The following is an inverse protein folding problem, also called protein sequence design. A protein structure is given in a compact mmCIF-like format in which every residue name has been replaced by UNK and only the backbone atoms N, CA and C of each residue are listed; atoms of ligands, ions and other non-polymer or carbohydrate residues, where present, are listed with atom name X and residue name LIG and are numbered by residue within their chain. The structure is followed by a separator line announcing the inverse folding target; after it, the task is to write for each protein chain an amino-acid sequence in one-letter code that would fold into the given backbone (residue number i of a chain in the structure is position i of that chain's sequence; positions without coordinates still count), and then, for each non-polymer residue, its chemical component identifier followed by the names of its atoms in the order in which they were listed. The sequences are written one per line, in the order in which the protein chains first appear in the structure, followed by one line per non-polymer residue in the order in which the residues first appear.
data_IF_811565784442
#
_entry.id   IF_811565784442
#
_cell.length_a   1.000
_cell.length_b   1.000
_cell.length_c   1.000
_cell.angle_alpha   90.00
_cell.angle_beta   90.00
_cell.angle_gamma   90.00
#
_symmetry.space_group_name_H-M   'P 1'
#
loop_
_entity.id
_entity.type
_entity.pdbx_description
1 polymer ?
#
# COMPACT_ATOMS: atom_id res chain seq x y z
N UNK A 1 3.46 -6.91 38.04
CA UNK A 1 4.53 -7.55 37.52
C UNK A 1 5.44 -7.03 38.19
N UNK A 2 6.09 -8.76 38.03
CA UNK A 2 7.68 -8.37 38.63
C UNK A 2 8.57 -7.99 37.74
N UNK A 3 9.12 -6.90 37.89
CA UNK A 3 9.88 -6.09 36.95
C UNK A 3 11.20 -6.96 36.63
N UNK A 4 11.91 -7.76 37.47
CA UNK A 4 13.07 -8.42 37.48
C UNK A 4 12.60 -10.19 36.48
N UNK A 5 11.65 -10.28 36.72
CA UNK A 5 11.07 -11.98 36.30
C UNK A 5 11.01 -11.67 34.61
N UNK A 6 10.42 -10.22 34.05
CA UNK A 6 10.12 -9.24 32.75
C UNK A 6 11.59 -9.43 32.03
N UNK A 7 12.41 -8.65 32.50
CA UNK A 7 14.32 -8.14 32.10
C UNK A 7 14.89 -9.55 32.15
N UNK A 8 14.69 -10.68 32.84
CA UNK A 8 15.32 -11.74 32.52
C UNK A 8 15.16 -12.70 31.57
N UNK A 9 13.49 -13.38 31.39
CA UNK A 9 12.69 -13.61 30.14
C UNK A 9 13.52 -12.69 28.99
N UNK A 10 13.22 -11.61 28.71
CA UNK A 10 14.12 -10.47 27.77
C UNK A 10 15.22 -10.82 27.33
N UNK A 11 15.71 -10.76 28.34
CA UNK A 11 17.63 -10.93 28.24
C UNK A 11 17.86 -12.20 27.16
N UNK A 12 17.01 -13.48 28.11
CA UNK A 12 17.28 -15.01 27.55
C UNK A 12 16.62 -14.97 25.70
N UNK A 13 15.54 -14.36 25.77
CA UNK A 13 14.16 -14.53 24.72
C UNK A 13 15.63 -13.80 23.84
N UNK A 14 16.05 -12.48 23.97
CA UNK A 14 16.98 -11.59 23.02
C UNK A 14 18.26 -12.60 22.45
N UNK A 15 18.65 -13.22 23.43
CA UNK A 15 20.23 -14.00 23.07
C UNK A 15 19.54 -15.56 22.43
N UNK A 16 18.34 -16.31 22.78
CA UNK A 16 18.19 -17.06 21.83
C UNK A 16 17.47 -16.75 20.31
N UNK A 17 16.78 -15.39 20.33
CA UNK A 17 16.83 -14.92 19.20
C UNK A 17 17.72 -15.23 18.08
N UNK A 18 18.49 -14.52 18.29
CA UNK A 18 20.01 -14.20 17.61
C UNK A 18 20.73 -15.11 17.54
N UNK A 19 20.67 -16.30 18.54
CA UNK A 19 20.79 -17.43 17.97
C UNK A 19 20.37 -18.82 16.91
N UNK A 20 19.33 -18.40 16.85
CA UNK A 20 18.10 -19.29 16.20
C UNK A 20 18.26 -18.94 14.51
N UNK A 21 18.84 -19.74 13.85
CA UNK A 21 19.00 -19.89 12.47
C UNK A 21 17.59 -19.11 11.88
N UNK A 22 16.92 -20.18 11.83
CA UNK A 22 15.36 -19.47 11.45
C UNK A 22 14.87 -18.38 11.28
N UNK A 23 15.19 -17.59 12.55
CA UNK A 23 14.86 -15.94 12.54
C UNK A 23 16.25 -14.86 11.89
N UNK A 24 17.26 -15.43 11.90
CA UNK A 24 18.37 -15.16 11.57
C UNK A 24 18.09 -14.85 9.75
N UNK A 25 17.61 -15.97 9.13
CA UNK A 25 16.88 -16.23 8.15
C UNK A 25 16.05 -15.28 7.51
N UNK A 26 15.27 -15.32 8.82
CA UNK A 26 13.73 -14.57 8.33
C UNK A 26 14.09 -12.95 8.26
N UNK A 27 14.94 -12.31 8.89
CA UNK A 27 15.46 -11.26 9.37
C UNK A 27 16.19 -11.02 8.07
N UNK A 28 17.05 -11.56 7.84
CA UNK A 28 18.29 -11.73 6.33
C UNK A 28 17.86 -11.63 5.19
N UNK A 29 16.55 -12.46 4.70
CA UNK A 29 15.99 -12.55 3.44
C UNK A 29 14.82 -11.26 3.53
N UNK A 30 14.04 -10.93 4.20
CA UNK A 30 13.40 -9.74 4.91
C UNK A 30 14.43 -8.70 4.11
N UNK A 31 15.62 -7.95 5.12
CA UNK A 31 16.77 -7.50 4.71
C UNK A 31 16.77 -7.24 3.47
N UNK A 32 17.57 -8.37 2.72
CA UNK A 32 18.52 -8.97 1.83
C UNK A 32 17.10 -8.56 0.30
N UNK A 33 16.50 -8.95 0.64
CA UNK A 33 15.10 -9.37 -0.48
C UNK A 33 15.04 -7.07 -0.53
N UNK A 34 14.81 -6.33 0.23
CA UNK A 34 14.41 -5.17 -0.24
C UNK A 34 15.79 -4.20 -0.20
N UNK A 35 16.72 -4.58 -0.02
CA UNK A 35 17.91 -3.84 -0.79
C UNK A 35 17.98 -4.08 -2.06
N UNK A 36 18.19 -5.26 -2.05
CA UNK A 36 18.29 -6.00 -3.81
C UNK A 36 16.78 -5.56 -4.46
N UNK A 37 15.81 -5.38 -4.29
CA UNK A 37 15.03 -4.52 -4.84
C UNK A 37 14.63 -3.39 -5.15
N UNK A 38 15.36 -2.49 -4.04
CA UNK A 38 15.50 -1.21 -4.27
C UNK A 38 16.90 -0.85 -5.28
N UNK A 39 17.50 -1.90 -5.68
CA UNK A 39 18.53 -1.31 -6.76
C UNK A 39 18.61 -2.13 -7.47
N UNK A 40 17.66 -3.00 -8.31
CA UNK A 40 17.14 -3.72 -9.31
C UNK A 40 16.62 -2.51 -10.24
N UNK A 41 15.49 -2.45 -8.81
CA UNK A 41 14.13 -1.46 -9.75
C UNK A 41 14.15 -0.03 -9.68
N UNK A 42 14.16 0.79 -10.80
CA UNK A 42 14.75 1.81 -11.06
C UNK A 42 13.30 2.93 -10.33
N UNK A 43 12.50 2.48 -9.66
CA UNK A 43 11.23 2.72 -9.02
C UNK A 43 11.19 2.62 -7.32
N UNK A 44 10.87 3.83 -6.72
CA UNK A 44 10.78 3.80 -5.30
C UNK A 44 9.68 3.23 -4.82
N UNK A 45 10.20 1.77 -4.83
CA UNK A 45 9.28 0.73 -4.22
C UNK A 45 9.16 0.47 -2.61
N UNK A 46 8.75 2.07 -2.25
CA UNK A 46 8.64 2.01 -0.47
C UNK A 46 7.24 1.52 -0.05
N UNK A 47 6.19 1.25 -1.50
CA UNK A 47 5.33 0.08 -0.64
C UNK A 47 5.29 -1.00 -0.26
N UNK A 48 6.06 -1.71 -1.23
CA UNK A 48 6.35 -2.96 -0.82
C UNK A 48 7.47 -3.28 0.21
N UNK A 49 8.34 -2.02 0.27
CA UNK A 49 9.45 -1.52 1.46
C UNK A 49 8.46 -2.19 3.18
N UNK A 50 7.62 -1.09 2.86
CA UNK A 50 6.31 -1.24 4.10
C UNK A 50 5.99 -2.62 4.18
N UNK A 51 5.41 -3.33 3.42
CA UNK A 51 4.60 -4.26 3.36
C UNK A 51 5.33 -5.49 3.31
N UNK A 52 6.42 -6.20 3.14
CA UNK A 52 7.30 -7.13 3.40
C UNK A 52 7.84 -6.75 4.56
N UNK A 53 8.81 -5.64 5.51
CA UNK A 53 9.15 -5.65 6.78
C UNK A 53 8.11 -5.88 7.86
N UNK A 54 6.99 -5.06 7.83
CA UNK A 54 5.90 -5.43 8.54
C UNK A 54 5.35 -6.91 9.03
N UNK A 55 5.07 -7.41 7.59
CA UNK A 55 4.59 -8.48 7.30
C UNK A 55 5.90 -10.00 7.55
N UNK A 56 6.96 -9.68 7.01
CA UNK A 56 7.91 -11.17 7.10
C UNK A 56 8.08 -10.86 8.61
N UNK A 57 8.68 -9.42 8.88
CA UNK A 57 8.63 -9.58 10.56
C UNK A 57 7.63 -10.12 11.81
N UNK A 58 7.19 -8.76 11.43
CA UNK A 58 5.75 -8.86 12.14
C UNK A 58 5.11 -9.52 12.58
N UNK A 59 4.38 -10.38 10.95
CA UNK A 59 3.83 -11.60 11.21
C UNK A 59 4.65 -13.02 11.53
N UNK A 60 5.09 -13.45 10.22
CA UNK A 60 5.92 -14.73 10.73
C UNK A 60 6.71 -14.62 11.15
N UNK A 61 7.92 -13.76 12.05
CA UNK A 61 8.53 -14.06 12.65
C UNK A 61 8.39 -13.75 13.95
N UNK A 62 6.79 -13.66 14.73
CA UNK A 62 6.31 -13.35 16.13
C UNK A 62 5.68 -14.94 15.93
N UNK A 63 4.83 -15.35 15.13
CA UNK A 63 4.18 -16.43 14.95
C UNK A 63 5.00 -17.79 15.03
N UNK A 64 6.28 -17.62 14.20
CA UNK A 64 7.46 -18.19 13.94
C UNK A 64 7.92 -18.70 15.86
N UNK A 65 8.11 -17.88 16.88
CA UNK A 65 9.16 -18.14 17.61
C UNK A 65 7.54 -18.19 19.20
N UNK A 66 6.68 -18.03 18.69
CA UNK A 66 5.44 -18.56 19.53
C UNK A 66 5.10 -19.48 19.34
N UNK A 67 5.26 -20.17 18.27
CA UNK A 67 5.15 -22.23 17.76
C UNK A 67 6.11 -22.60 17.84
N UNK A 68 7.43 -22.13 17.73
CA UNK A 68 8.59 -22.88 18.32
C UNK A 68 8.53 -23.33 19.83
N UNK A 69 7.91 -22.59 20.59
CA UNK A 69 8.33 -22.39 22.03
C UNK A 69 6.71 -23.68 22.65
N UNK A 70 5.60 -23.39 21.71
CA UNK A 70 5.06 -24.77 21.64
C UNK A 70 5.42 -25.82 21.25
N UNK A 71 5.68 -26.22 20.05
CA UNK A 71 6.35 -27.16 19.55
C UNK A 71 7.76 -28.02 20.10
N UNK A 72 8.36 -26.94 20.80
CA UNK A 72 9.52 -27.64 22.16
C UNK A 72 8.79 -27.84 23.10
N UNK A 73 7.75 -27.79 23.78
CA UNK A 73 7.06 -27.53 24.95
C UNK A 73 7.70 -26.64 25.68
N UNK A 74 8.42 -25.70 25.47
CA UNK A 74 9.30 -25.06 26.34
C UNK A 74 8.54 -24.07 26.67
N UNK A 75 7.46 -23.64 26.18
CA UNK A 75 6.12 -22.68 27.09
C UNK A 75 5.40 -23.39 28.17
N UNK A 76 5.23 -24.51 27.82
CA UNK A 76 4.63 -25.28 29.22
C UNK A 76 5.78 -25.60 30.35
N UNK A 77 7.08 -25.61 30.50
CA UNK A 77 8.32 -25.81 31.06
C UNK A 77 8.67 -24.54 31.52
N UNK A 78 7.74 -23.12 30.88
CA UNK A 78 8.09 -21.93 31.42
C UNK A 78 6.93 -21.64 32.32
N UNK A 79 6.36 -22.35 32.01
CA UNK A 79 4.91 -22.34 33.05
C UNK A 79 5.37 -23.28 34.53
N UNK A 80 6.08 -23.69 34.51
CA UNK A 80 6.73 -24.44 35.73
C UNK A 80 7.73 -23.03 36.78
N UNK A 81 7.78 -22.59 36.15
CA UNK A 81 8.78 -21.29 36.78
C UNK A 81 7.47 -20.73 37.54
N UNK A 82 7.80 -19.27 37.87
CA UNK A 82 6.62 -18.57 38.59
C UNK A 82 6.08 -17.68 37.77
N UNK A 83 6.53 -17.85 36.37
CA UNK A 83 5.86 -16.88 35.74
C UNK A 83 4.57 -17.12 34.93
N UNK A 84 3.70 -15.86 34.73
CA UNK A 84 2.39 -16.19 34.32
C UNK A 84 2.27 -16.57 32.67
N UNK A 85 1.69 -16.94 32.42
CA UNK A 85 1.64 -17.14 30.56
C UNK A 85 1.46 -15.96 30.08
N UNK A 86 0.61 -14.97 30.62
CA UNK A 86 0.53 -13.57 29.99
C UNK A 86 2.07 -12.80 29.89
N UNK A 87 2.54 -12.79 30.77
CA UNK A 87 3.99 -12.47 31.20
C UNK A 87 5.20 -12.50 30.26
N UNK A 88 4.81 -14.26 30.20
CA UNK A 88 5.59 -14.77 29.13
C UNK A 88 5.42 -14.69 27.27
N UNK A 89 3.87 -14.47 26.90
CA UNK A 89 3.62 -14.00 25.56
C UNK A 89 3.68 -13.00 25.58
N UNK A 90 3.89 -11.77 26.84
CA UNK A 90 4.27 -10.76 26.52
C UNK A 90 5.68 -9.65 26.33
N UNK A 91 6.71 -11.25 26.78
CA UNK A 91 8.02 -10.70 26.66
C UNK A 91 8.52 -10.99 25.61
N UNK A 92 7.67 -12.27 24.49
CA UNK A 92 7.79 -12.14 22.48
C UNK A 92 7.04 -11.67 21.99
N UNK A 93 6.12 -10.45 22.53
CA UNK A 93 5.37 -9.49 21.84
C UNK A 93 6.59 -8.73 21.52
N UNK A 94 6.88 -8.07 22.89
CA UNK A 94 7.78 -6.84 23.22
C UNK A 94 8.82 -7.11 22.28
N UNK A 95 9.62 -8.23 22.02
CA UNK A 95 11.24 -8.68 21.31
C UNK A 95 10.56 -8.27 20.00
N UNK A 96 10.31 -9.42 19.40
CA UNK A 96 9.88 -9.30 17.96
C UNK A 96 8.81 -7.52 17.22
N UNK A 97 8.07 -7.10 18.04
CA UNK A 97 7.64 -5.81 18.03
C UNK A 97 8.87 -4.82 18.24
N UNK A 98 9.64 -4.87 18.79
CA UNK A 98 10.79 -3.62 19.08
C UNK A 98 11.84 -4.30 17.55
N UNK A 99 11.90 -5.54 16.76
CA UNK A 99 12.77 -5.66 16.11
C UNK A 99 11.66 -5.51 14.89
N UNK A 100 10.81 -5.65 15.12
CA UNK A 100 9.67 -5.29 13.44
C UNK A 100 10.04 -3.34 13.47
N UNK A 101 9.51 -3.08 14.37
CA UNK A 101 9.98 -1.17 14.34
C UNK A 101 11.44 -0.98 14.26
N UNK A 102 12.43 -1.77 14.86
CA UNK A 102 13.99 -1.20 14.74
C UNK A 102 14.48 -1.48 12.81
N UNK A 103 13.99 -2.65 12.45
CA UNK A 103 14.01 -3.17 11.17
C UNK A 103 13.14 -2.32 10.13
N UNK A 104 11.78 -2.29 10.35
CA UNK A 104 11.22 -1.70 9.42
C UNK A 104 11.25 -0.18 9.21
N UNK A 105 11.65 0.62 10.31
CA UNK A 105 12.11 2.10 10.37
C UNK A 105 13.55 1.98 9.34
N UNK A 106 14.82 1.46 9.69
CA UNK A 106 15.77 1.49 9.18
C UNK A 106 15.98 1.08 7.60
N UNK A 107 15.15 0.16 6.84
CA UNK A 107 15.21 -0.20 6.04
C UNK A 107 13.82 1.27 4.88
N UNK A 108 13.03 1.54 5.83
CA UNK A 108 12.49 2.93 4.97
C UNK A 108 12.86 3.98 4.96
N UNK A 109 13.85 4.71 6.03
CA UNK A 109 14.56 5.34 6.05
C UNK A 109 15.87 5.42 5.20
N UNK A 110 16.57 4.10 5.36
CA UNK A 110 17.71 4.36 5.10
C UNK A 110 17.48 4.19 3.12
N UNK A 111 16.66 3.58 2.59
CA UNK A 111 16.02 3.51 1.01
C UNK A 111 14.95 4.26 0.35
N UNK A 112 14.09 4.95 1.45
CA UNK A 112 12.68 5.47 0.96
C UNK A 112 12.67 7.17 1.77
N UNK A 113 13.39 7.36 2.05
CA UNK A 113 13.46 8.66 3.06
C UNK A 113 12.59 10.15 2.15
N UNK A 114 13.12 10.38 1.02
CA UNK A 114 12.46 11.14 0.05
C UNK A 114 11.18 11.02 -0.06
N UNK A 115 10.26 9.96 -0.06
CA UNK A 115 9.26 9.34 -0.25
C UNK A 115 8.27 9.50 1.12
N UNK A 116 8.95 9.18 2.13
CA UNK A 116 8.19 9.61 3.29
C UNK A 116 7.94 10.85 4.29
N UNK A 117 7.07 10.74 5.05
CA UNK A 117 6.70 12.07 5.70
C UNK A 117 7.60 11.50 7.41
N UNK A 118 8.82 11.96 7.50
CA UNK A 118 9.26 11.45 9.13
C UNK A 118 8.05 11.13 10.29
N UNK A 119 7.81 12.35 10.50
CA UNK A 119 6.64 12.37 11.95
C UNK A 119 5.95 11.31 11.79
N UNK A 120 5.19 10.96 10.44
CA UNK A 120 4.00 10.39 10.20
C UNK A 120 4.38 8.50 10.34
N UNK A 121 5.44 8.72 9.75
CA UNK A 121 6.58 7.35 9.70
C UNK A 121 6.65 6.82 10.83
N UNK A 122 6.91 7.62 11.62
CA UNK A 122 7.36 7.33 13.11
C UNK A 122 6.18 7.04 14.34
N UNK A 123 5.59 7.39 13.81
CA UNK A 123 3.90 7.27 14.57
C UNK A 123 2.95 6.23 13.86
N UNK A 124 3.13 5.95 12.62
CA UNK A 124 2.36 5.07 12.16
C UNK A 124 2.76 3.83 11.98
N UNK A 125 4.43 3.48 12.22
CA UNK A 125 5.19 2.11 11.65
C UNK A 125 5.11 1.45 13.40
N UNK A 126 4.82 1.96 14.65
CA UNK A 126 4.74 1.14 15.28
C UNK A 126 3.09 0.58 15.88
N UNK A 127 2.15 1.87 15.35
CA UNK A 127 1.07 1.15 16.02
C UNK A 127 0.80 -0.35 14.53
N UNK A 128 1.34 -0.27 13.25
CA UNK A 128 0.82 -0.77 12.44
C UNK A 128 1.63 -2.25 12.97
N UNK A 129 3.28 -2.34 13.26
CA UNK A 129 3.62 -3.23 13.96
C UNK A 129 3.21 -3.80 14.79
N UNK A 130 2.85 -3.41 15.43
CA UNK A 130 2.03 -3.52 17.04
C UNK A 130 0.49 -4.45 16.35
N UNK A 131 -0.10 -4.31 15.90
CA UNK A 131 -1.64 -5.05 15.09
C UNK A 131 -0.61 -6.28 14.24
N UNK A 132 0.20 -6.24 13.66
CA UNK A 132 0.78 -7.22 12.66
C UNK A 132 1.44 -8.26 13.67
N UNK A 133 2.26 -7.71 14.71
CA UNK A 133 2.83 -8.75 15.72
C UNK A 133 1.59 -9.65 16.01
N UNK A 134 0.44 -8.56 16.75
CA UNK A 134 -0.77 -9.04 17.12
C UNK A 134 -1.38 -10.60 16.26
N UNK A 135 -1.62 -10.50 15.32
CA UNK A 135 -2.26 -11.23 14.57
C UNK A 135 -1.08 -12.51 14.09
N UNK A 136 0.03 -12.63 14.21
CA UNK A 136 1.18 -13.70 14.19
C UNK A 136 1.32 -14.04 15.77
N UNK A 137 0.77 -13.34 16.39
CA UNK A 137 0.88 -14.12 17.63
C UNK A 137 -0.52 -15.05 17.88
N UNK A 138 -1.58 -14.80 17.50
CA UNK A 138 -3.05 -15.41 17.26
C UNK A 138 -2.51 -16.85 16.51
N UNK A 139 -1.76 -16.54 15.61
CA UNK A 139 -1.34 -17.68 14.18
C UNK A 139 -0.42 -18.61 15.22
N UNK A 140 0.35 -17.98 15.91
CA UNK A 140 1.57 -19.05 16.58
C UNK A 140 0.78 -19.33 17.80
N UNK A 141 -0.86 -19.38 18.40
CA UNK A 141 -1.31 -19.83 19.49
C UNK A 141 -1.80 -21.03 18.73
N UNK A 142 -2.82 -20.26 17.44
CA UNK A 142 -3.69 -21.53 16.79
C UNK A 142 -2.59 -22.93 16.59
N UNK A 143 -1.16 -22.37 16.29
CA UNK A 143 -0.45 -24.02 15.10
C UNK A 143 -0.26 -24.47 16.31
N UNK A 144 0.10 -25.82 16.24
CA UNK A 144 0.48 -26.85 16.95
C UNK A 144 2.06 -27.52 17.48
N UNK A 145 2.38 -27.52 15.56
CA UNK A 145 3.57 -26.79 15.03
C UNK A 145 4.50 -25.81 14.17
N UNK A 146 5.76 -26.03 14.27
CA UNK A 146 6.34 -25.19 13.35
C UNK A 146 6.20 -25.30 11.64
N UNK A 147 5.63 -27.30 11.28
CA UNK A 147 5.53 -27.41 10.06
C UNK A 147 4.15 -27.24 9.92
N UNK A 148 2.90 -27.04 10.82
CA UNK A 148 1.41 -26.58 10.62
C UNK A 148 1.54 -25.10 10.10
N UNK A 149 2.34 -24.43 10.90
CA UNK A 149 2.90 -23.09 10.79
C UNK A 149 3.41 -23.08 9.21
N UNK A 150 4.41 -23.42 8.37
CA UNK A 150 4.75 -23.66 7.47
C UNK A 150 3.80 -23.43 6.29
N UNK A 151 2.45 -24.11 6.78
CA UNK A 151 1.34 -23.97 5.48
C UNK A 151 0.61 -23.38 5.42
N UNK A 152 -0.05 -23.13 6.72
CA UNK A 152 -1.13 -22.18 7.09
C UNK A 152 -0.60 -20.36 7.31
N UNK A 153 0.69 -20.45 7.63
CA UNK A 153 1.20 -18.91 7.66
C UNK A 153 2.01 -18.30 6.37
N UNK A 154 2.21 -19.51 5.58
CA UNK A 154 2.62 -18.95 4.61
C UNK A 154 1.15 -18.02 3.41
N UNK A 155 0.18 -18.87 4.01
CA UNK A 155 -1.22 -18.41 2.97
C UNK A 155 -1.35 -16.84 3.59
N UNK A 156 -1.61 -17.24 4.85
CA UNK A 156 -2.06 -16.32 6.03
C UNK A 156 -1.09 -14.68 5.57
N UNK A 157 0.27 -14.78 5.51
CA UNK A 157 1.03 -14.20 5.31
C UNK A 157 1.11 -13.29 3.81
N UNK A 158 0.88 -14.48 2.43
CA UNK A 158 0.52 -13.58 1.15
C UNK A 158 -0.76 -13.22 0.96
N UNK A 159 -2.19 -12.92 2.31
CA UNK A 159 -3.00 -12.30 2.28
C UNK A 159 -2.55 -10.98 2.89
N UNK A 160 -1.89 -10.64 3.66
CA UNK A 160 -1.25 -9.75 4.60
C UNK A 160 -0.39 -8.87 3.38
N UNK A 161 0.34 -9.05 2.65
CA UNK A 161 1.35 -8.62 2.02
C UNK A 161 0.81 -8.10 0.61
N UNK A 162 0.59 -9.87 0.09
CA UNK A 162 0.26 -9.49 -1.46
C UNK A 162 -1.08 -8.65 -1.81
N UNK A 163 -1.97 -8.34 -1.36
CA UNK A 163 -2.78 -7.09 -2.60
C UNK A 163 -2.31 -5.95 -1.78
N UNK A 164 -1.45 -5.60 -1.50
CA UNK A 164 -0.87 -3.81 -1.05
C UNK A 164 0.07 -3.92 -2.58
N UNK A 165 0.50 -4.81 -2.23
CA UNK A 165 1.74 -4.84 -3.79
C UNK A 165 0.78 -4.70 -5.38
N UNK A 166 0.10 -5.54 -5.36
CA UNK A 166 -0.87 -6.28 -6.53
C UNK A 166 -2.69 -4.83 -6.71
N UNK A 167 -2.54 -3.71 -5.45
CA UNK A 167 -3.48 -3.03 -5.75
C UNK A 167 -3.62 -2.11 -7.01
N UNK A 168 -2.30 -1.79 -7.46
CA UNK A 168 -2.83 -0.68 -8.89
C UNK A 168 -2.45 -1.96 -10.03
N UNK A 169 -2.91 -3.01 -9.74
CA UNK A 169 -3.23 -4.21 -11.27
C UNK A 169 -4.95 -4.31 -11.18
N UNK A 170 -5.17 -4.20 -9.80
CA UNK A 170 -6.91 -5.02 -9.94
C UNK A 170 -7.50 -3.87 -9.16
N UNK A 171 -8.86 -3.71 -9.51
CA UNK A 171 -9.27 -2.96 -8.13
C UNK A 171 -10.23 -3.85 -7.07
N UNK A 172 -10.42 -5.14 -7.36
CA UNK A 172 -10.90 -5.97 -6.90
C UNK A 172 -9.88 -6.18 -5.36
N UNK A 173 -8.49 -6.31 -5.87
CA UNK A 173 -7.56 -6.97 -4.81
C UNK A 173 -6.76 -5.33 -4.28
N UNK A 174 -7.52 -4.17 -4.96
CA UNK A 174 -7.28 -2.93 -4.49
C UNK A 174 -8.37 -2.48 -2.80
N UNK A 175 -9.46 -3.37 -3.28
CA UNK A 175 -10.48 -3.54 -1.81
C UNK A 175 -10.07 -4.21 -0.95
N UNK A 176 -9.22 -5.22 -1.41
CA UNK A 176 -8.32 -6.18 -0.07
C UNK A 176 -7.16 -5.33 0.52
N UNK A 177 -6.34 -4.83 -0.30
CA UNK A 177 -5.54 -3.85 0.35
C UNK A 177 -5.79 -2.86 1.22
N UNK A 178 -7.37 -1.93 0.83
CA UNK A 178 -7.90 -0.83 1.44
C UNK A 178 -8.27 -1.82 3.42
N UNK A 179 -8.89 -2.86 3.12
CA UNK A 179 -9.19 -3.39 4.36
C UNK A 179 -7.98 -3.54 5.47
N UNK A 180 -6.69 -3.53 5.01
CA UNK A 180 -5.51 -4.36 5.79
C UNK A 180 -5.12 -3.38 6.24
N UNK A 181 -4.13 -2.90 7.94
CA UNK A 181 -4.03 -1.83 8.68
C UNK A 181 -2.16 -1.90 8.04
N UNK A 182 -2.24 -2.64 7.37
CA UNK A 182 -0.53 -2.27 6.56
C UNK A 182 -0.79 -1.07 5.59
N UNK A 183 -2.00 -0.88 4.90
CA UNK A 183 -2.60 0.23 4.19
C UNK A 183 -2.38 1.52 4.47
N UNK A 184 -2.92 1.68 5.49
CA UNK A 184 -3.09 2.72 6.12
C UNK A 184 -1.79 3.29 6.83
N UNK A 185 -0.57 2.21 7.30
CA UNK A 185 0.56 3.01 7.74
C UNK A 185 1.25 3.65 6.41
N UNK A 186 1.26 2.84 5.34
CA UNK A 186 1.79 3.23 4.13
C UNK A 186 1.00 4.66 3.27
N UNK A 187 -0.08 4.67 3.56
CA UNK A 187 -1.06 5.87 3.28
C UNK A 187 -0.58 7.08 4.01
N UNK A 188 -0.56 6.53 5.44
CA UNK A 188 -0.23 7.87 6.55
C UNK A 188 1.59 8.40 6.49
N UNK A 189 2.22 7.77 6.14
CA UNK A 189 3.79 7.60 5.74
C UNK A 189 3.92 8.44 4.14
N UNK A 190 2.95 7.84 3.61
CA UNK A 190 3.20 8.65 2.29
C UNK A 190 2.56 10.16 2.28
N UNK A 191 0.77 10.43 2.69
CA UNK A 191 0.19 11.88 2.57
C UNK A 191 0.50 12.64 3.41
N UNK A 192 1.12 12.13 4.91
CA UNK A 192 1.44 13.03 5.26
C UNK A 192 2.74 14.17 5.53
N UNK A 193 3.04 14.13 4.56
CA UNK A 193 4.09 14.66 3.86
C UNK A 193 3.42 16.48 3.64
N UNK A 194 1.87 16.43 3.49
CA UNK A 194 1.13 17.65 3.44
C UNK A 194 1.12 17.95 4.90
N UNK A 195 1.26 17.46 6.08
CA UNK A 195 0.87 17.77 7.07
C UNK A 195 -0.62 17.09 7.52
N UNK A 196 -1.10 17.14 8.43
CA UNK A 196 -2.47 16.64 9.20
C UNK A 196 -3.63 17.08 8.38
N UNK A 197 -3.79 16.16 7.24
CA UNK A 197 -4.95 16.68 6.40
C UNK A 197 -6.14 15.81 6.92
N UNK A 198 -7.17 15.86 6.57
CA UNK A 198 -8.61 15.04 6.98
C UNK A 198 -8.43 13.55 6.62
N UNK A 199 -7.63 13.42 5.15
CA UNK A 199 -7.05 12.05 4.93
C UNK A 199 -6.11 11.56 5.94
N UNK A 200 -5.86 12.11 6.20
CA UNK A 200 -3.91 11.40 7.29
C UNK A 200 -4.83 10.92 8.52
N UNK A 201 -6.07 12.10 9.02
CA UNK A 201 -6.78 11.58 10.01
C UNK A 201 -7.33 10.20 9.97
N UNK A 202 -8.13 10.55 8.93
CA UNK A 202 -9.20 9.14 9.09
C UNK A 202 -8.31 7.76 8.70
N UNK A 203 -7.25 7.71 8.54
CA UNK A 203 -6.27 7.00 8.33
C UNK A 203 -5.89 6.55 9.93
N UNK A 204 -5.44 7.39 10.15
CA UNK A 204 -5.20 7.40 12.01
C UNK A 204 -6.51 6.91 12.72
N UNK A 205 -7.45 7.47 12.45
CA UNK A 205 -8.65 6.85 13.20
C UNK A 205 -8.88 5.32 12.81
N UNK A 206 -8.95 4.97 11.84
CA UNK A 206 -8.97 3.54 10.96
C UNK A 206 -8.03 2.44 11.82
N UNK A 207 -6.95 2.78 12.16
CA UNK A 207 -5.48 2.05 12.52
C UNK A 207 -5.42 2.05 13.85
N UNK A 208 -6.34 3.33 14.46
CA UNK A 208 -6.38 3.25 16.26
C UNK A 208 -7.33 2.44 16.18
N UNK A 209 -8.21 2.48 15.62
CA UNK A 209 -9.72 1.45 15.93
C UNK A 209 -9.01 -0.01 15.57
N UNK A 210 -8.56 0.08 14.61
CA UNK A 210 -8.13 -1.80 13.98
C UNK A 210 -7.52 -2.58 15.44
N UNK A 211 -6.34 -1.69 16.08
CA UNK A 211 -5.28 -1.54 16.97
C UNK A 211 -6.41 -2.10 18.77
N UNK A 212 -7.29 -0.96 18.47
CA UNK A 212 -8.27 -1.71 19.93
C UNK A 212 -8.83 -3.33 19.65
N UNK A 213 -9.75 -3.10 18.35
CA UNK A 213 -10.64 -4.35 18.13
C UNK A 213 -9.11 -5.52 17.96
N UNK A 214 -8.12 -5.72 17.89
CA UNK A 214 -7.10 -6.56 17.85
C UNK A 214 -6.52 -6.97 18.95
N UNK A 215 -6.55 -5.92 20.04
CA UNK A 215 -6.03 -6.13 21.18
C UNK A 215 -7.08 -6.84 22.28
N UNK A 216 -8.31 -7.02 21.78
CA UNK A 216 -9.73 -7.44 22.38
C UNK A 216 -9.46 -9.02 21.96
N UNK A 217 -9.60 -9.40 20.34
CA UNK A 217 -9.24 -10.31 20.02
C UNK A 217 -8.18 -11.10 20.48
N UNK A 218 -6.80 -10.84 20.57
CA UNK A 218 -5.77 -11.24 21.12
C UNK A 218 -5.93 -11.70 22.63
N UNK A 219 -6.37 -11.19 23.43
CA UNK A 219 -7.25 -11.24 25.03
C UNK A 219 -8.14 -12.65 24.42
N UNK A 220 -8.52 -12.17 24.24
CA UNK A 220 -9.67 -13.76 23.78
C UNK A 220 -8.73 -14.91 23.54
N UNK A 221 -8.27 -14.58 22.59
CA UNK A 221 -7.51 -15.96 22.77
C UNK A 221 -6.34 -16.48 23.34
N UNK A 222 -5.64 -15.60 24.02
CA UNK A 222 -4.71 -16.04 24.86
C UNK A 222 -5.48 -16.47 26.42
N UNK A 223 -7.36 -16.07 26.80
CA UNK A 223 -7.40 -16.75 27.36
C UNK A 223 -7.98 -18.41 27.53
N UNK A 224 -8.25 -18.05 25.76
CA UNK A 224 -8.61 -19.50 25.37
C UNK A 224 -7.34 -20.83 25.58
N UNK A 225 -6.22 -20.01 25.01
CA UNK A 225 -4.93 -21.23 25.00
C UNK A 225 -4.65 -21.02 26.40
N UNK A 226 -4.79 -20.82 27.20
CA UNK A 226 -4.28 -20.80 28.85
C UNK A 226 -5.15 -22.14 29.38
N UNK A 227 -6.33 -22.66 29.27
CA UNK A 227 -7.67 -23.35 29.21
C UNK A 227 -7.61 -24.95 28.41
N UNK A 228 -7.14 -25.04 27.16
CA UNK A 228 -6.84 -25.92 26.17
C UNK A 228 -5.55 -26.57 26.26
N UNK A 229 -5.58 -27.44 26.94
CA UNK A 229 -4.36 -28.04 26.62
C UNK A 229 -4.13 -29.51 25.38
N UNK A 230 -5.02 -29.81 24.89
CA UNK A 230 -5.17 -30.46 23.69
C UNK A 230 -4.81 -29.82 22.29
N UNK A 231 -4.41 -30.56 21.64
CA UNK A 231 -4.11 -30.73 20.22
C UNK A 231 -4.90 -30.28 19.22
N UNK A 232 -6.02 -29.87 19.54
CA UNK A 232 -6.95 -29.73 18.44
C UNK A 232 -7.76 -28.56 18.91
N UNK A 233 -7.58 -27.46 18.31
CA UNK A 233 -7.69 -25.86 19.62
C UNK A 233 -9.19 -25.92 18.86
N UNK A 234 -10.06 -25.33 19.69
CA UNK A 234 -11.81 -25.26 19.67
C UNK A 234 -11.60 -23.74 20.04
N UNK A 235 -12.63 -23.32 19.07
CA UNK A 235 -12.99 -21.81 19.04
C UNK A 235 -14.30 -21.54 20.40
N UNK A 236 -14.15 -21.22 21.00
CA UNK A 236 -14.80 -20.33 21.96
C UNK A 236 -15.50 -19.25 21.24
N UNK A 237 -17.09 -19.38 21.87
CA UNK A 237 -18.14 -17.88 21.38
C UNK A 237 -17.56 -16.78 21.59
N UNK A 238 -16.15 -16.31 22.25
CA UNK A 238 -16.06 -15.17 22.70
C UNK A 238 -14.69 -15.27 21.20
N UNK A 239 -14.09 -16.09 20.90
CA UNK A 239 -13.11 -16.50 19.89
C UNK A 239 -14.06 -15.86 18.19
N UNK A 240 -15.26 -16.27 18.50
CA UNK A 240 -15.78 -16.11 17.23
C UNK A 240 -16.48 -14.71 17.13
N UNK A 241 -17.35 -13.92 18.14
CA UNK A 241 -17.26 -12.55 18.31
C UNK A 241 -15.96 -11.67 18.23
N UNK A 242 -14.94 -11.68 18.79
CA UNK A 242 -13.77 -10.99 18.33
C UNK A 242 -13.40 -11.31 16.92
N UNK A 243 -13.11 -12.37 16.37
CA UNK A 243 -12.58 -12.69 15.11
C UNK A 243 -14.06 -11.81 14.17
N UNK A 244 -15.20 -12.00 14.29
CA UNK A 244 -16.00 -11.59 13.48
C UNK A 244 -16.00 -9.61 13.69
N UNK A 245 -16.16 -9.05 14.92
CA UNK A 245 -16.04 -7.71 15.09
C UNK A 245 -14.52 -7.13 14.52
N UNK A 246 -13.77 -8.37 14.25
CA UNK A 246 -11.87 -7.23 13.35
C UNK A 246 -12.57 -7.84 12.33
N UNK A 247 -12.71 -8.73 11.59
CA UNK A 247 -13.13 -8.84 10.19
C UNK A 247 -14.06 -7.82 9.95
N UNK A 248 -15.42 -7.11 10.52
CA UNK A 248 -16.20 -5.92 10.21
C UNK A 248 -15.33 -4.68 10.10
N UNK A 249 -14.55 -4.73 11.19
CA UNK A 249 -13.61 -3.06 11.03
C UNK A 249 -12.80 -3.47 9.77
N UNK A 250 -11.81 -4.42 9.51
CA UNK A 250 -11.74 -4.58 8.31
C UNK A 250 -12.36 -4.25 7.04
N UNK A 251 -12.97 -4.86 7.03
CA UNK A 251 -14.18 -4.57 5.96
C UNK A 251 -14.72 -3.51 5.54
N UNK A 252 -15.49 -2.56 6.96
CA UNK A 252 -15.69 -1.31 6.86
C UNK A 252 -14.26 -0.34 6.54
N UNK A 253 -13.31 -0.73 6.84
CA UNK A 253 -12.15 0.24 6.06
C UNK A 253 -12.39 0.02 4.57
N UNK A 254 -12.06 -0.79 4.09
CA UNK A 254 -12.73 -0.87 2.59
C UNK A 254 -13.49 -0.17 2.20
N UNK A 255 -14.69 -0.25 2.80
CA UNK A 255 -15.91 0.65 2.30
C UNK A 255 -15.63 2.29 2.69
N UNK A 256 -15.10 2.93 3.46
CA UNK A 256 -14.78 3.71 3.67
C UNK A 256 -13.62 4.50 3.21
N UNK A 257 -12.57 3.42 2.09
CA UNK A 257 -12.01 4.37 1.72
C UNK A 257 -11.93 3.94 0.09
N UNK A 258 -13.12 3.21 -0.14
CA UNK A 258 -13.61 3.33 -1.53
C UNK A 258 -12.77 4.35 -2.65
N UNK A 259 -12.20 4.05 -3.59
CA UNK A 259 -12.20 4.92 -4.75
C UNK A 259 -12.98 5.37 -5.34
N UNK A 260 -13.46 7.16 -5.42
CA UNK A 260 -14.64 7.44 -5.95
C UNK A 260 -14.66 7.08 -7.12
N UNK A 261 -15.47 6.22 -7.79
CA UNK A 261 -15.33 6.35 -9.17
C UNK A 261 -16.15 7.81 -10.10
N UNK A 262 -15.46 7.87 -10.84
CA UNK A 262 -16.10 8.86 -12.06
C UNK A 262 -17.53 8.99 -12.16
N UNK A 263 -18.01 9.65 -12.87
CA UNK A 263 -20.00 9.39 -13.19
C UNK A 263 -19.47 9.97 -14.69
N UNK A 264 -20.59 9.17 -15.41
CA UNK A 264 -20.51 9.55 -16.56
C UNK A 264 -21.54 10.77 -16.82
N UNK A 265 -22.26 11.93 -16.55
CA UNK A 265 -23.09 12.30 -16.51
C UNK A 265 -23.56 13.24 -17.81
N UNK A 266 -24.54 12.84 -18.74
CA UNK A 266 -25.41 13.48 -19.66
C UNK A 266 -25.77 15.12 -19.31
N UNK A 267 -25.14 15.84 -20.18
CA UNK A 267 -25.51 17.43 -20.13
C UNK A 267 -25.57 17.74 -21.48
N UNK A 268 -26.45 18.13 -21.69
CA UNK A 268 -26.91 19.16 -23.64
C UNK A 268 -26.73 17.69 -24.31
N UNK A 269 -26.82 16.34 -23.96
CA UNK A 269 -27.19 15.30 -25.42
C UNK A 269 -25.79 15.25 -25.58
N UNK A 270 -24.36 15.12 -24.56
CA UNK A 270 -23.25 15.00 -24.75
C UNK A 270 -23.01 14.46 -23.29
N UNK A 271 -22.21 13.18 -23.75
CA UNK A 271 -22.11 12.34 -22.32
C UNK A 271 -20.67 12.86 -21.59
N UNK A 272 -20.46 13.23 -20.33
CA UNK A 272 -18.54 13.77 -20.18
C UNK A 272 -18.99 13.04 -19.05
N UNK A 273 -17.51 12.58 -18.72
CA UNK A 273 -17.16 12.13 -17.95
C UNK A 273 -16.73 12.97 -16.94
N UNK A 274 -17.38 12.74 -15.56
CA UNK A 274 -16.94 13.88 -14.54
C UNK A 274 -16.32 12.64 -13.12
N UNK A 275 -15.42 13.64 -13.23
CA UNK A 275 -14.58 13.15 -11.30
C UNK A 275 -15.01 14.22 -10.58
N UNK A 276 -15.74 13.99 -9.60
CA UNK A 276 -15.70 15.27 -8.54
C UNK A 276 -15.06 15.45 -7.52
N UNK A 277 -13.63 14.60 -7.30
CA UNK A 277 -12.50 14.38 -6.73
C UNK A 277 -11.80 15.54 -7.36
N UNK A 278 -11.58 15.18 -8.62
CA UNK A 278 -10.85 16.15 -9.64
C UNK A 278 -10.90 17.42 -9.92
N UNK A 279 -12.54 17.51 -10.11
CA UNK A 279 -13.15 18.51 -10.23
C UNK A 279 -12.79 18.93 -12.31
N UNK A 280 -13.21 17.59 -12.30
CA UNK A 280 -12.53 17.39 -14.36
C UNK A 280 -13.90 17.02 -14.60
N UNK A 281 -14.30 17.66 -16.18
CA UNK A 281 -15.52 17.45 -16.83
C UNK A 281 -14.65 17.32 -17.94
N UNK A 282 -14.77 16.19 -18.92
CA UNK A 282 -14.24 15.41 -20.15
C UNK A 282 -15.41 15.24 -21.16
N UNK A 283 -15.90 15.75 -22.15
CA UNK A 283 -16.52 14.93 -22.79
C UNK A 283 -16.44 13.80 -23.51
N UNK A 284 -17.11 12.86 -23.82
CA UNK A 284 -16.65 11.33 -24.21
C UNK A 284 -18.20 10.67 -24.81
N UNK A 285 -17.78 9.86 -25.75
CA UNK A 285 -18.74 9.18 -26.40
C UNK A 285 -18.91 7.63 -26.11
N UNK A 286 -19.19 7.14 -25.31
CA UNK A 286 -19.80 5.71 -24.69
C UNK A 286 -19.59 4.72 -25.66
N UNK A 287 -20.13 5.18 -26.86
CA UNK A 287 -20.22 3.61 -27.57
C UNK A 287 -18.87 3.44 -28.32
N UNK A 288 -17.78 4.41 -28.19
CA UNK A 288 -16.78 4.18 -28.83
C UNK A 288 -15.70 4.16 -27.67
N UNK A 289 -15.49 3.96 -26.78
CA UNK A 289 -14.53 4.09 -25.50
C UNK A 289 -15.11 3.31 -24.24
N UNK A 290 -14.40 2.27 -23.98
CA UNK A 290 -14.24 1.62 -22.84
C UNK A 290 -13.47 2.53 -21.74
N UNK A 291 -14.14 2.76 -20.75
CA UNK A 291 -13.41 3.68 -19.43
C UNK A 291 -12.44 2.65 -18.14
N UNK A 292 -10.97 2.45 -17.98
CA UNK A 292 -10.72 1.95 -16.86
C UNK A 292 -10.16 2.84 -16.02
N UNK A 293 -10.44 3.23 -15.06
CA UNK A 293 -9.94 3.79 -14.03
C UNK A 293 -8.73 3.44 -12.75
N UNK A 294 -7.47 3.80 -12.65
CA UNK A 294 -6.62 3.37 -11.80
C UNK A 294 -6.13 4.02 -10.95
N UNK A 295 -6.54 4.25 -9.63
CA UNK A 295 -6.15 4.96 -8.42
C UNK A 295 -4.71 4.31 -7.76
N UNK A 296 -3.61 4.57 -7.86
CA UNK A 296 -2.15 4.46 -7.00
C UNK A 296 -1.48 5.27 -6.72
N UNK A 297 -1.14 5.35 -5.31
CA UNK A 297 -0.53 6.16 -4.45
C UNK A 297 -1.33 7.76 -4.77
N UNK A 298 -0.84 8.45 -5.55
CA UNK A 298 -0.96 10.31 -5.42
C UNK A 298 -1.37 10.48 -7.10
N UNK A 299 -1.17 9.42 -7.71
CA UNK A 299 -1.56 9.40 -9.74
C UNK A 299 -2.82 8.21 -9.39
N UNK A 300 -3.51 9.18 -10.45
CA UNK A 300 -4.97 8.81 -10.64
C UNK A 300 -5.14 8.85 -12.27
N UNK A 301 -5.08 7.72 -12.93
CA UNK A 301 -5.15 7.28 -14.32
C UNK A 301 -6.30 7.23 -15.00
N UNK A 302 -6.91 7.75 -16.01
CA UNK A 302 -8.19 7.46 -16.16
C UNK A 302 -7.74 6.91 -17.87
N UNK A 303 -7.80 5.31 -18.16
CA UNK A 303 -7.64 5.22 -19.33
C UNK A 303 -9.01 4.91 -20.54
N UNK A 304 -9.38 5.62 -21.70
CA UNK A 304 -10.08 5.89 -22.62
C UNK A 304 -9.44 4.59 -23.56
N UNK A 305 -10.26 3.61 -23.29
CA UNK A 305 -9.56 2.54 -24.81
C UNK A 305 -10.51 2.68 -25.55
N UNK A 306 -10.00 2.54 -27.01
CA UNK A 306 -11.45 2.61 -28.30
C UNK A 306 -11.60 1.05 -28.28
N UNK A 307 -13.01 0.49 -28.42
CA UNK A 307 -13.41 -0.91 -28.42
C UNK A 307 -13.14 -1.11 -29.79
N UNK A 308 -12.61 -0.58 -31.05
CA UNK A 308 -11.77 -1.25 -31.88
C UNK A 308 -10.67 -1.33 -32.10
N UNK A 309 -10.14 -0.60 -31.24
CA UNK A 309 -8.48 -1.46 -31.34
C UNK A 309 -7.93 -1.14 -29.72
N UNK A 310 -7.83 -2.36 -29.75
CA UNK A 310 -7.33 -2.89 -27.91
C UNK A 310 -5.63 -1.81 -27.37
N UNK A 311 -5.06 -1.96 -28.34
CA UNK A 311 -3.54 -0.84 -27.85
C UNK A 311 -4.13 0.51 -28.15
N UNK A 312 -5.12 1.35 -28.70
CA UNK A 312 -5.23 2.56 -29.11
C UNK A 312 -5.82 3.45 -27.84
N UNK A 313 -5.46 4.20 -26.98
CA UNK A 313 -6.08 5.10 -25.83
C UNK A 313 -6.04 6.02 -25.64
N UNK A 314 -6.82 6.95 -25.27
CA UNK A 314 -6.19 8.62 -24.60
C UNK A 314 -6.14 7.76 -22.92
N UNK A 315 -5.08 8.69 -22.17
CA UNK A 315 -5.27 8.80 -20.71
C UNK A 315 -5.05 10.12 -20.68
N UNK A 316 -5.97 10.35 -19.40
CA UNK A 316 -5.70 11.54 -18.39
C UNK A 316 -5.26 10.85 -17.07
N UNK A 317 -3.81 11.20 -17.05
CA UNK A 317 -2.98 11.29 -15.72
C UNK A 317 -3.42 12.59 -14.35
N UNK A 318 -3.86 12.25 -13.80
CA UNK A 318 -3.74 13.33 -13.05
C UNK A 318 -2.65 12.87 -11.33
N UNK A 319 -1.99 13.56 -11.24
CA UNK A 319 -0.83 13.62 -9.71
C UNK A 319 -0.87 14.75 -9.03
N UNK A 320 -0.51 14.83 -8.08
CA UNK A 320 -0.09 15.96 -6.96
C UNK A 320 0.67 16.42 -6.97
N UNK A 321 0.66 17.68 -6.68
CA UNK A 321 1.90 18.13 -6.94
C UNK A 321 2.61 18.57 -5.73
N UNK A 322 3.97 18.38 -5.69
CA UNK A 322 4.96 18.72 -4.42
C UNK A 322 5.08 19.89 -3.84
N UNK A 323 5.26 20.56 -2.76
CA UNK A 323 5.08 21.58 -2.70
C UNK A 323 6.53 22.63 -3.76
N UNK A 324 7.34 21.64 -3.50
CA UNK A 324 8.82 21.95 -4.34
C UNK A 324 8.95 21.61 -5.61
N UNK A 325 7.80 21.16 -6.41
CA UNK A 325 8.46 21.41 -8.18
C UNK A 325 7.64 22.41 -8.65
N UNK A 326 8.39 23.34 -9.08
CA UNK A 326 8.45 23.98 -10.21
C UNK A 326 7.92 22.95 -11.29
N UNK A 327 6.79 23.86 -12.46
CA UNK A 327 6.28 23.63 -13.23
C UNK A 327 7.62 23.01 -14.24
N UNK A 328 8.62 23.86 -14.77
CA UNK A 328 10.20 23.53 -15.24
C UNK A 328 10.27 22.06 -14.69
N UNK A 329 10.21 21.54 -13.65
CA UNK A 329 10.69 20.44 -13.29
C UNK A 329 10.10 19.40 -13.49
N UNK A 330 9.46 19.00 -13.87
CA UNK A 330 7.99 18.32 -14.38
C UNK A 330 8.69 18.38 -15.62
N UNK A 331 8.30 19.24 -16.70
CA UNK A 331 9.09 18.67 -17.93
C UNK A 331 10.13 18.63 -18.23
N UNK A 332 10.93 18.91 -17.56
CA UNK A 332 12.40 18.23 -17.41
C UNK A 332 12.36 16.57 -16.77
N UNK A 333 12.17 16.43 -15.91
CA UNK A 333 11.39 15.10 -15.10
C UNK A 333 10.92 14.13 -16.59
N UNK A 334 9.96 14.44 -17.17
CA UNK A 334 9.62 14.09 -18.42
C UNK A 334 10.57 13.71 -19.47
N UNK A 335 11.34 14.42 -19.57
CA UNK A 335 12.20 15.19 -20.92
C UNK A 335 13.76 13.52 -20.43
N UNK A 336 13.69 13.53 -19.52
CA UNK A 336 14.84 13.13 -18.89
C UNK A 336 14.49 11.26 -18.95
N UNK A 337 13.18 11.40 -18.44
CA UNK A 337 12.27 9.90 -18.93
C UNK A 337 12.42 8.92 -20.18
N UNK A 338 11.89 10.31 -21.04
CA UNK A 338 11.89 9.97 -22.64
C UNK A 338 13.72 10.00 -23.42
N UNK A 339 14.24 10.47 -22.39
CA UNK A 339 15.86 10.72 -22.94
C UNK A 339 16.65 8.81 -22.54
N UNK A 340 15.85 8.08 -21.52
CA UNK A 340 16.35 7.21 -20.91
C UNK A 340 15.36 6.30 -22.38
N UNK A 341 14.30 6.25 -22.16
CA UNK A 341 13.28 5.25 -23.67
C UNK A 341 13.81 5.84 -24.85
N UNK A 342 15.17 6.13 -25.23
CA UNK A 342 15.49 6.04 -26.95
C UNK A 342 14.48 6.75 -27.68
N UNK A 343 13.70 7.99 -27.41
CA UNK A 343 12.79 8.60 -27.90
C UNK A 343 13.06 9.49 -28.85
N UNK A 344 12.91 9.79 -30.50
CA UNK A 344 13.50 10.76 -31.41
C UNK A 344 12.50 12.08 -31.33
N UNK A 345 13.40 13.55 -31.22
CA UNK A 345 12.56 14.73 -31.38
C UNK A 345 11.90 15.11 -30.44
N UNK A 346 11.82 15.35 -29.19
CA UNK A 346 10.94 15.45 -28.42
C UNK A 346 10.70 17.36 -28.71
N UNK A 347 9.09 17.53 -29.28
CA UNK A 347 9.21 19.27 -29.65
C UNK A 347 8.21 20.04 -28.36
N UNK A 348 8.52 20.60 -27.57
CA UNK A 348 7.65 21.49 -26.55
C UNK A 348 7.06 23.13 -27.00
N UNK A 349 5.86 23.08 -27.41
CA UNK A 349 5.03 23.85 -27.51
C UNK A 349 4.31 24.29 -26.31
N UNK A 350 4.40 25.87 -26.07
CA UNK A 350 3.70 26.48 -25.08
C UNK A 350 2.59 26.96 -25.63
N UNK A 351 1.41 26.21 -24.75
CA UNK A 351 -0.22 26.98 -25.59
C UNK A 351 -0.58 27.50 -24.43
N UNK A 352 -0.87 28.78 -24.42
CA UNK A 352 -1.97 29.67 -23.44
C UNK A 352 -3.41 29.32 -24.13
N UNK A 353 -4.01 28.35 -23.19
CA UNK A 353 -6.11 28.57 -23.64
C UNK A 353 -6.35 29.62 -23.73
N UNK A 354 -7.28 29.85 -24.13
CA UNK A 354 -8.73 30.71 -23.92
C UNK A 354 -8.92 31.02 -22.58
N UNK A 355 -8.76 30.06 -21.30
CA UNK A 355 -9.43 29.66 -20.12
C UNK A 355 -7.95 29.92 -19.13
N UNK A 356 -6.98 31.01 -19.59
CA UNK A 356 -5.95 31.31 -18.56
C UNK A 356 -5.23 29.81 -18.53
N UNK A 357 -4.91 28.61 -18.83
CA UNK A 357 -4.36 27.65 -18.68
C UNK A 357 -3.18 27.58 -19.74
N UNK A 358 -2.14 27.71 -18.84
CA UNK A 358 -0.46 27.82 -19.47
C UNK A 358 -0.38 26.05 -19.64
N UNK A 359 -0.56 25.65 -21.10
CA UNK A 359 -0.09 23.99 -20.65
C UNK A 359 1.32 23.78 -21.71
N UNK A 360 2.08 23.03 -21.72
CA UNK A 360 3.47 21.77 -22.42
C UNK A 360 2.71 21.14 -23.39
N UNK A 361 2.39 21.45 -24.67
CA UNK A 361 2.16 20.51 -25.37
C UNK A 361 3.82 19.91 -25.83
N UNK A 362 3.55 18.91 -25.96
CA UNK A 362 5.02 17.63 -26.04
C UNK A 362 4.74 16.58 -26.69
N UNK A 363 5.50 16.55 -28.22
CA UNK A 363 5.15 16.18 -29.22
C UNK A 363 6.40 15.03 -29.24
N UNK A 364 6.58 13.81 -29.14
CA UNK A 364 7.50 12.91 -29.77
C UNK A 364 7.37 11.44 -30.33
N UNK A 365 8.44 11.59 -31.13
CA UNK A 365 8.28 10.00 -32.04
C UNK A 365 8.97 8.89 -31.29
N UNK A 366 8.37 7.64 -30.92
CA UNK A 366 8.69 6.25 -30.07
C UNK A 366 8.71 5.24 -30.83
N UNK A 367 9.16 4.50 -30.85
CA UNK A 367 9.28 3.14 -31.07
C UNK A 367 8.51 2.29 -30.61
N UNK A 368 7.34 2.92 -30.74
CA UNK A 368 5.78 2.10 -30.51
C UNK A 368 4.75 3.19 -31.49
N UNK A 369 5.08 4.42 -31.91
CA UNK A 369 4.08 5.22 -32.81
C UNK A 369 4.27 6.45 -32.42
N UNK A 370 3.91 7.62 -32.94
CA UNK A 370 3.47 9.04 -32.46
C UNK A 370 2.49 9.02 -31.28
N UNK A 371 3.11 10.12 -30.07
CA UNK A 371 2.90 10.38 -29.60
C UNK A 371 2.20 11.33 -28.67
N UNK A 372 1.34 12.42 -28.25
CA UNK A 372 1.05 13.03 -27.87
C UNK A 372 0.78 13.53 -26.75
N UNK A 373 1.21 14.44 -25.64
CA UNK A 373 0.38 14.59 -24.24
C UNK A 373 0.70 16.09 -24.15
N UNK A 374 -0.22 16.76 -23.68
CA UNK A 374 -0.30 17.73 -23.00
C UNK A 374 -0.30 17.90 -21.38
N UNK A 375 0.69 18.72 -21.05
CA UNK A 375 0.69 18.69 -19.57
C UNK A 375 0.19 20.17 -18.81
N UNK A 376 -0.68 20.33 -18.11
CA UNK A 376 -1.09 21.14 -17.67
C UNK A 376 -0.97 21.35 -15.82
N UNK A 377 -0.90 22.51 -15.14
CA UNK A 377 -0.83 22.21 -13.53
C UNK A 377 -1.73 23.65 -13.23
N UNK A 378 -2.27 23.32 -12.31
CA UNK A 378 -3.32 23.99 -11.48
C UNK A 378 -2.65 24.27 -10.13
N UNK A 379 -3.09 25.08 -9.56
CA UNK A 379 -2.66 25.37 -7.69
C UNK A 379 -2.32 24.12 -7.04
N UNK A 380 -2.42 22.97 -6.99
CA UNK A 380 -2.56 21.80 -5.91
C UNK A 380 -2.02 20.51 -6.78
N UNK A 381 -2.25 20.68 -8.80
CA UNK A 381 -2.69 19.30 -9.32
C UNK A 381 -2.04 18.99 -10.52
N UNK A 382 -1.32 18.21 -10.86
CA UNK A 382 -0.30 18.42 -12.18
C UNK A 382 -1.50 17.39 -13.25
N UNK A 383 -1.94 17.89 -14.44
CA UNK A 383 -2.52 16.86 -15.38
C UNK A 383 -1.68 16.73 -16.45
N UNK A 384 -1.77 15.25 -17.00
CA UNK A 384 -1.16 14.49 -17.79
C UNK A 384 -1.91 13.97 -19.14
N UNK A 385 -2.83 14.79 -19.81
CA UNK A 385 -3.46 14.00 -20.65
C UNK A 385 -2.84 13.55 -22.08
N UNK A 386 -2.81 12.70 -23.06
CA UNK A 386 -2.69 12.12 -23.57
C UNK A 386 -2.92 11.03 -24.73
N UNK A 387 -2.57 10.92 -25.56
CA UNK A 387 -2.94 9.51 -26.48
C UNK A 387 -1.48 8.84 -26.82
N UNK A 388 -2.05 7.20 -27.08
CA UNK A 388 -1.00 6.45 -27.07
C UNK A 388 -1.37 5.92 -27.74
N UNK A 389 -1.07 5.43 -29.39
CA UNK A 389 -1.13 4.68 -30.63
C UNK A 389 -0.45 3.93 -31.21
N UNK A 390 -0.91 1.96 -31.44
CA UNK A 390 0.15 1.44 -31.99
C UNK A 390 1.20 2.00 -33.25
N UNK A 391 1.70 1.46 -33.95
CA UNK A 391 2.70 1.89 -34.74
C UNK A 391 2.05 1.71 -35.79
N UNK A 392 1.05 1.65 -36.52
CA UNK A 392 0.42 2.00 -37.39
C UNK A 392 -0.98 1.90 -38.07
N UNK A 393 -1.81 2.46 -36.54
CA UNK A 393 -2.96 2.93 -36.69
C UNK A 393 -3.13 4.62 -37.34
N UNK A 394 -4.41 3.92 -38.40
CA UNK A 394 -4.88 5.67 -38.90
C UNK A 394 -5.97 6.40 -38.14
N UNK A 395 -5.76 5.48 -36.89
CA UNK A 395 -6.44 6.65 -35.57
C UNK A 395 -5.47 7.78 -34.98
N UNK A 396 -4.15 7.41 -35.45
CA UNK A 396 -3.84 8.80 -34.44
C UNK A 396 -4.43 10.10 -34.58
N UNK A 397 -4.69 10.30 -36.20
CA UNK A 397 -5.31 12.03 -36.53
C UNK A 397 -6.46 11.87 -35.49
N UNK A 398 -7.46 10.81 -35.62
CA UNK A 398 -8.41 10.92 -35.09
C UNK A 398 -8.32 11.03 -33.44
N UNK A 399 -7.70 10.35 -33.26
CA UNK A 399 -7.45 10.63 -31.46
C UNK A 399 -6.89 11.66 -31.30
N UNK A 400 -5.63 12.42 -32.22
CA UNK A 400 -5.01 13.62 -31.51
C UNK A 400 -5.88 14.92 -32.05
N UNK A 401 -7.22 14.70 -32.68
CA UNK A 401 -8.13 15.61 -33.31
C UNK A 401 -9.06 15.92 -31.93
N UNK A 402 -9.53 14.69 -31.38
CA UNK A 402 -10.31 14.04 -30.19
C UNK A 402 -9.42 15.09 -29.14
N UNK A 403 -8.14 14.60 -28.92
CA UNK A 403 -7.41 15.06 -27.70
C UNK A 403 -7.77 16.56 -27.66
N UNK A 404 -7.20 17.37 -28.89
CA UNK A 404 -7.32 18.83 -29.51
C UNK A 404 -8.35 19.23 -28.74
N UNK A 405 -9.44 18.63 -29.27
CA UNK A 405 -11.23 18.77 -28.49
C UNK A 405 -11.51 18.93 -27.16
N UNK A 406 -10.62 18.04 -26.71
CA UNK A 406 -10.80 17.72 -25.26
C UNK A 406 -10.35 18.68 -24.18
N UNK A 407 -8.75 18.71 -24.73
CA UNK A 407 -8.26 20.19 -23.99
C UNK A 407 -8.66 21.16 -24.49
N UNK A 408 -9.40 21.80 -25.31
CA UNK A 408 -9.94 23.37 -25.23
C UNK A 408 -11.16 23.01 -24.22
N UNK A 409 -11.82 21.82 -24.59
CA UNK A 409 -13.41 21.78 -23.68
C UNK A 409 -13.05 21.38 -22.30
N UNK A 410 -11.51 20.79 -21.45
CA UNK A 410 -11.51 20.80 -19.84
C UNK A 410 -11.60 22.11 -19.41
N UNK A 411 -12.94 21.99 -18.95
CA UNK A 411 -13.21 23.01 -17.50
C UNK A 411 -12.68 22.60 -16.37
N UNK A 412 -11.49 23.26 -15.58
CA UNK A 412 -11.25 22.94 -14.54
C UNK A 412 -12.40 24.22 -13.63
N UNK A 413 -13.01 23.39 -12.48
CA UNK A 413 -13.94 23.99 -11.78
C UNK A 413 -13.11 24.59 -10.27
#
# INVERSE_FOLDING_TARGET
MRAYILRAIIKRDLKETFRNPQTLIIVGITVGINIFMSFAISRPLWVMTFSMSLVMIGFTLTSFIVTEEKDKRTLEALLVSPASYNEILFGKLFLTFSLTILISLALIFSLHFSEVSIIHTLLSVPIGALIICLFGMVVGLICPSVAALSGIGTILMLTLFLPEILASTNDYVGYIARALPTHHVIQISSLGKDGFSSTVLMHYAVLILSLIVTIFWVRSFIKTSSKQESRSWKFDWSNKIHTLLLLFVLFLSSFLFLPYRSEVIMENGISKYFNAKYQISMPINEKEFDIREFSFQNKFVAMFKMRSSLDDHIFLTIKKRNKDQQEQDGVKQLLDDLTKENVLNPKVERINTSNGLVASKITYESKSGNVLYYLFNSDKLSYQLGVKTSENSSNHKYLSDLLNGYFNAIQLH
#
